data_IF_690541952011
#
_entry.id   IF_690541952011
#
_cell.length_a   1.000
_cell.length_b   1.000
_cell.length_c   1.000
_cell.angle_alpha   90.00
_cell.angle_beta   90.00
_cell.angle_gamma   90.00
#
_symmetry.space_group_name_H-M   'P 1'
#
loop_
_entity.id
_entity.type
_entity.pdbx_description
1 polymer ?
#
# COMPACT_ATOMS: atom_id res chain seq x y z
N UNK A 1 10.69 4.29 23.14
CA UNK A 1 9.56 5.37 22.76
C UNK A 1 8.78 5.45 24.26
N UNK A 2 8.60 4.21 25.58
CA UNK A 2 8.43 5.14 26.65
C UNK A 2 9.10 6.34 27.42
N UNK A 3 10.48 6.62 26.88
CA UNK A 3 11.01 7.84 27.61
C UNK A 3 10.72 9.07 27.09
N UNK A 4 10.09 9.41 26.54
CA UNK A 4 9.62 10.83 26.01
C UNK A 4 8.41 11.13 26.06
N UNK A 5 8.41 12.26 26.97
CA UNK A 5 6.54 12.22 27.48
C UNK A 5 5.83 13.23 26.37
N UNK A 6 4.08 13.54 25.97
CA UNK A 6 4.07 13.71 25.08
C UNK A 6 4.43 15.39 24.58
N UNK A 7 4.33 15.97 23.69
CA UNK A 7 4.93 16.97 23.25
C UNK A 7 6.80 17.22 23.51
N UNK A 8 7.01 16.14 23.44
CA UNK A 8 8.57 16.13 23.20
C UNK A 8 9.30 15.90 22.27
N UNK A 9 10.34 16.38 21.56
CA UNK A 9 10.58 16.53 20.21
C UNK A 9 12.21 15.24 20.36
N UNK A 10 12.04 14.43 19.28
CA UNK A 10 13.01 13.28 19.13
C UNK A 10 13.65 13.94 17.41
N UNK A 11 14.78 14.66 17.87
CA UNK A 11 16.00 14.63 16.44
C UNK A 11 16.60 13.45 16.47
N UNK A 12 16.66 13.28 15.44
CA UNK A 12 18.23 12.27 14.66
C UNK A 12 18.10 12.51 13.15
N UNK A 13 18.96 11.48 12.75
CA UNK A 13 19.70 11.11 11.43
C UNK A 13 19.64 9.99 11.34
N UNK A 14 19.14 9.55 9.67
CA UNK A 14 20.12 8.27 9.23
C UNK A 14 20.01 8.39 7.48
N UNK A 15 20.41 7.49 6.84
CA UNK A 15 20.85 7.07 5.92
C UNK A 15 19.80 6.44 5.31
N UNK A 16 19.08 6.75 3.95
CA UNK A 16 17.91 6.26 3.37
C UNK A 16 18.41 5.29 2.84
N UNK A 17 17.72 4.10 2.34
CA UNK A 17 17.85 2.96 1.61
C UNK A 17 18.23 3.56 0.11
N UNK A 18 17.50 4.73 -0.25
CA UNK A 18 17.78 5.13 -1.45
C UNK A 18 18.94 5.73 -1.88
N UNK A 19 19.63 5.99 -0.97
CA UNK A 19 20.90 6.88 -0.90
C UNK A 19 21.91 5.72 -0.28
N UNK A 20 21.86 4.37 -0.14
CA UNK A 20 22.63 3.36 -0.14
C UNK A 20 23.91 2.73 -0.75
N UNK A 21 23.81 2.95 -2.00
CA UNK A 21 25.09 2.30 -3.53
C UNK A 21 25.27 3.62 -2.79
N UNK A 22 25.44 4.99 -3.09
CA UNK A 22 26.55 6.12 -2.89
C UNK A 22 26.97 6.24 -1.71
N UNK A 23 26.32 5.80 -0.30
CA UNK A 23 27.04 5.79 0.76
C UNK A 23 28.26 4.54 0.86
N UNK A 24 27.39 3.06 0.41
CA UNK A 24 28.46 2.21 0.35
C UNK A 24 30.08 2.57 -0.70
N UNK A 25 29.72 3.02 -1.71
CA UNK A 25 30.39 3.08 -2.87
C UNK A 25 31.59 4.45 -2.28
N UNK A 26 31.22 5.01 -1.64
CA UNK A 26 32.25 6.21 -0.86
C UNK A 26 33.22 6.13 0.24
N UNK A 27 32.78 4.27 0.43
CA UNK A 27 33.76 3.73 1.63
C UNK A 27 34.65 2.48 1.11
N UNK A 28 34.21 1.96 -0.28
CA UNK A 28 35.23 0.61 -0.68
C UNK A 28 35.97 1.16 -2.00
N UNK A 29 36.78 0.95 -2.59
CA UNK A 29 37.05 0.46 -4.09
C UNK A 29 35.75 -0.25 -4.70
N UNK A 30 35.96 0.36 -5.97
CA UNK A 30 34.55 -0.44 -6.82
C UNK A 30 34.56 -1.95 -7.35
N UNK A 31 35.50 -2.50 -7.32
CA UNK A 31 35.53 -4.15 -7.01
C UNK A 31 34.97 -4.36 -6.00
N UNK A 32 35.47 -4.15 -4.22
CA UNK A 32 35.11 -4.59 -3.45
C UNK A 32 33.55 -4.29 -2.86
N UNK A 33 33.33 -3.26 -3.49
CA UNK A 33 32.14 -2.94 -3.51
C UNK A 33 30.48 -3.62 -4.11
N UNK A 34 31.01 -3.98 -5.31
CA UNK A 34 30.27 -4.60 -6.07
C UNK A 34 30.54 -6.10 -5.53
N UNK A 35 31.67 -6.99 -5.09
CA UNK A 35 31.23 -7.90 -4.18
C UNK A 35 30.38 -8.05 -2.91
N UNK A 36 30.79 -6.88 -2.54
CA UNK A 36 30.23 -7.27 -0.60
C UNK A 36 28.66 -6.22 -0.60
N UNK A 37 28.44 -5.73 -1.55
CA UNK A 37 26.63 -5.06 -1.40
C UNK A 37 25.91 -5.85 -1.65
N UNK A 38 26.15 -7.08 -2.43
CA UNK A 38 24.62 -8.09 -2.05
C UNK A 38 24.67 -8.79 -0.95
N UNK A 39 26.41 -9.52 0.53
CA UNK A 39 26.04 -9.36 1.22
C UNK A 39 25.55 -8.76 2.17
N UNK A 40 25.98 -7.52 1.99
CA UNK A 40 25.09 -6.76 3.10
C UNK A 40 23.88 -6.12 2.90
N UNK A 41 23.28 -6.01 1.51
CA UNK A 41 21.77 -6.02 1.66
C UNK A 41 21.20 -6.81 2.03
N UNK A 42 21.54 -8.59 1.97
CA UNK A 42 20.84 -9.52 2.44
C UNK A 42 21.24 -9.77 4.17
N UNK A 43 22.04 -9.04 4.47
CA UNK A 43 22.43 -8.90 5.89
C UNK A 43 21.61 -8.01 6.90
N UNK A 44 21.79 -7.06 6.23
CA UNK A 44 21.24 -6.06 7.09
C UNK A 44 19.99 -5.41 6.27
N UNK A 45 19.53 -5.83 5.36
CA UNK A 45 17.94 -5.97 4.93
C UNK A 45 17.16 -6.93 4.83
N UNK A 46 17.24 -8.40 4.60
CA UNK A 46 16.77 -9.31 4.60
C UNK A 46 16.67 -10.04 5.76
N UNK A 47 17.98 -10.54 6.71
CA UNK A 47 17.86 -11.22 7.69
C UNK A 47 17.05 -10.44 8.88
N UNK A 48 17.04 -9.28 9.15
CA UNK A 48 15.99 -8.75 10.25
C UNK A 48 14.57 -8.86 10.09
N UNK A 49 14.10 -9.52 8.28
CA UNK A 49 12.73 -9.26 8.21
C UNK A 49 12.13 -11.01 8.03
N UNK A 50 12.90 -11.88 7.96
CA UNK A 50 13.30 -13.15 8.68
C UNK A 50 12.52 -13.64 9.62
N UNK A 51 11.62 -14.28 10.17
CA UNK A 51 11.59 -14.97 11.47
C UNK A 51 12.64 -15.78 11.91
N UNK A 52 13.25 -16.54 11.16
CA UNK A 52 14.33 -17.42 11.53
C UNK A 52 15.62 -16.59 11.79
N UNK A 53 16.68 -15.81 10.78
CA UNK A 53 17.60 -14.95 10.69
C UNK A 53 17.53 -13.33 12.07
N UNK A 54 16.19 -12.91 12.14
CA UNK A 54 16.48 -12.12 12.63
C UNK A 54 17.09 -12.09 14.41
N UNK A 55 16.37 -13.28 15.30
CA UNK A 55 17.32 -13.28 16.56
C UNK A 55 18.87 -13.12 16.25
N UNK A 56 19.38 -14.03 15.19
CA UNK A 56 20.87 -14.05 14.66
C UNK A 56 21.34 -12.39 14.75
N UNK A 57 20.50 -11.57 13.65
CA UNK A 57 20.90 -10.60 13.07
C UNK A 57 20.71 -9.62 14.72
N UNK A 58 19.64 -9.43 15.24
CA UNK A 58 19.79 -8.32 16.69
C UNK A 58 20.38 -8.81 17.58
N UNK A 59 21.52 -10.32 17.80
CA UNK A 59 22.51 -10.70 18.75
C UNK A 59 23.40 -10.35 18.02
N UNK A 60 24.14 -10.06 16.94
CA UNK A 60 25.28 -9.70 16.11
C UNK A 60 25.34 -8.25 16.15
N UNK A 61 24.42 -7.27 15.87
CA UNK A 61 24.43 -5.96 15.24
C UNK A 61 23.32 -4.91 16.53
N UNK A 62 22.65 -6.31 17.69
CA UNK A 62 21.94 -5.07 18.66
C UNK A 62 21.12 -4.23 18.03
N UNK A 63 20.87 -4.32 16.45
CA UNK A 63 19.39 -3.80 15.95
C UNK A 63 20.40 -2.68 14.91
N UNK A 64 21.29 -2.41 15.24
CA UNK A 64 21.67 -1.13 14.54
C UNK A 64 22.14 -1.60 12.83
N UNK A 65 22.65 -0.36 12.05
CA UNK A 65 22.73 -0.34 10.80
C UNK A 65 21.43 -1.04 10.01
N UNK A 66 20.29 -1.35 10.24
CA UNK A 66 19.06 -1.69 9.01
C UNK A 66 18.74 -0.64 8.16
N UNK A 67 19.59 -1.42 6.97
CA UNK A 67 19.22 -0.76 6.05
C UNK A 67 17.00 -0.57 5.55
N UNK A 68 17.06 0.71 5.73
CA UNK A 68 15.30 1.15 5.71
C UNK A 68 15.52 2.22 4.64
N UNK A 69 13.93 2.00 4.18
CA UNK A 69 13.55 3.34 2.86
C UNK A 69 13.07 4.33 4.00
N UNK A 70 13.51 5.50 3.53
CA UNK A 70 12.84 6.66 4.15
C UNK A 70 11.14 6.67 4.31
N UNK A 71 10.56 5.88 3.44
CA UNK A 71 8.92 5.83 3.55
C UNK A 71 8.87 4.40 5.17
N UNK A 72 9.81 3.63 5.65
CA UNK A 72 9.45 2.57 6.14
C UNK A 72 10.06 3.46 7.95
N UNK A 73 10.76 3.97 7.59
CA UNK A 73 11.32 4.89 9.02
C UNK A 73 10.19 5.75 9.73
N UNK A 74 9.64 6.72 8.34
CA UNK A 74 8.33 7.72 8.99
C UNK A 74 7.36 7.15 9.24
N UNK A 75 7.09 5.97 8.30
CA UNK A 75 6.02 4.35 8.90
C UNK A 75 6.24 4.31 10.62
N UNK A 76 7.39 3.55 10.84
CA UNK A 76 7.68 3.47 12.39
C UNK A 76 7.70 4.37 13.23
N UNK A 77 7.88 5.91 13.11
CA UNK A 77 7.90 6.83 13.87
C UNK A 77 6.67 7.31 14.11
N UNK A 78 5.72 6.92 12.98
CA UNK A 78 4.08 7.20 13.52
C UNK A 78 3.44 6.17 13.77
N UNK A 79 3.82 5.27 13.69
CA UNK A 79 3.42 3.68 14.52
C UNK A 79 3.61 4.21 15.84
N UNK A 80 5.05 4.43 16.19
CA UNK A 80 4.87 4.86 17.73
C UNK A 80 4.65 5.61 18.55
N UNK A 81 3.58 7.22 17.22
CA UNK A 81 3.54 7.81 17.83
C UNK A 81 3.82 9.25 17.90
N UNK A 82 4.65 9.18 16.58
CA UNK A 82 5.38 10.72 16.66
C UNK A 82 5.12 11.17 15.30
N UNK A 83 4.52 12.46 15.62
CA UNK A 83 3.86 13.49 14.11
C UNK A 83 5.78 14.29 13.78
N UNK A 84 5.72 13.86 12.37
CA UNK A 84 7.04 14.09 11.93
C UNK A 84 6.64 15.99 11.63
N UNK A 85 7.16 16.77 12.32
CA UNK A 85 7.74 18.06 12.09
C UNK A 85 8.72 18.84 11.07
N UNK A 86 9.81 18.18 10.58
CA UNK A 86 10.63 18.98 9.55
C UNK A 86 11.69 17.50 9.19
N UNK A 87 11.69 17.77 8.07
CA UNK A 87 13.08 16.72 7.66
C UNK A 87 14.10 17.60 6.41
N UNK A 88 15.15 17.32 6.15
CA UNK A 88 15.98 17.67 5.46
C UNK A 88 16.79 16.68 5.05
N UNK A 89 17.57 16.51 3.58
CA UNK A 89 18.54 15.99 2.97
C UNK A 89 19.67 16.68 2.85
N UNK A 90 20.50 15.95 3.86
CA UNK A 90 21.82 16.72 3.60
C UNK A 90 23.13 15.84 3.18
N UNK A 91 23.58 15.93 1.81
CA UNK A 91 24.31 14.47 1.29
C UNK A 91 23.82 13.55 1.21
N UNK A 92 24.19 12.39 1.82
CA UNK A 92 23.45 11.15 2.14
C UNK A 92 22.42 10.49 3.06
N UNK A 93 22.44 11.95 3.94
CA UNK A 93 21.79 11.85 5.14
C UNK A 93 20.47 12.34 5.11
N UNK A 94 19.34 11.49 5.81
CA UNK A 94 17.73 12.16 6.43
C UNK A 94 18.52 13.11 7.44
N UNK A 95 18.37 14.15 8.26
CA UNK A 95 17.41 14.52 9.30
C UNK A 95 16.26 15.09 9.37
N UNK A 96 15.63 14.31 10.80
CA UNK A 96 14.74 14.71 11.05
C UNK A 96 14.23 15.45 12.46
N UNK A 97 13.13 15.86 12.50
CA UNK A 97 12.80 16.27 13.64
C UNK A 97 11.32 15.71 14.10
N UNK A 98 11.17 15.58 14.86
CA UNK A 98 9.82 14.65 15.28
C UNK A 98 8.92 15.15 16.68
N UNK A 99 7.78 15.24 16.45
CA UNK A 99 6.94 15.78 17.90
C UNK A 99 6.63 14.25 18.42
N UNK A 100 6.30 13.66 19.48
CA UNK A 100 5.73 12.95 20.25
C UNK A 100 4.29 13.38 20.78
N UNK A 101 3.23 12.99 19.52
CA UNK A 101 2.23 12.53 19.85
C UNK A 101 1.06 11.46 20.83
N UNK A 102 0.10 11.84 20.81
CA UNK A 102 -0.65 10.34 21.49
C UNK A 102 -0.59 9.00 20.28
N UNK A 103 -0.33 8.01 20.87
CA UNK A 103 -0.17 6.53 19.80
C UNK A 103 -1.44 6.64 18.97
N UNK A 104 -1.28 6.96 17.76
CA UNK A 104 -2.16 6.45 16.68
C UNK A 104 -2.77 5.49 16.32
N UNK A 105 -2.11 4.79 16.24
CA UNK A 105 -2.04 3.07 15.82
C UNK A 105 -2.67 2.25 16.90
N UNK A 106 -4.00 1.21 16.99
CA UNK A 106 -4.26 0.91 17.48
C UNK A 106 -3.94 -1.12 17.19
N UNK A 107 -3.45 -1.01 16.05
CA UNK A 107 -2.83 -1.86 15.39
C UNK A 107 -1.87 -2.60 15.90
N UNK A 108 -1.50 -3.93 16.56
CA UNK A 108 -0.47 -4.49 17.70
C UNK A 108 0.55 -4.97 16.94
N UNK A 109 0.21 -4.95 15.61
CA UNK A 109 1.35 -6.14 14.88
C UNK A 109 1.19 -5.76 12.92
N UNK A 110 2.41 -4.87 12.39
CA UNK A 110 2.32 -4.49 11.09
C UNK A 110 2.83 -5.46 10.64
N UNK A 111 2.04 -6.14 9.13
CA UNK A 111 2.80 -7.41 8.96
C UNK A 111 3.96 -6.87 7.61
N UNK A 112 5.45 -7.59 8.03
CA UNK A 112 6.40 -7.42 6.97
C UNK A 112 6.26 -8.29 6.13
N UNK A 113 5.73 -9.34 5.51
CA UNK A 113 5.14 -10.22 4.82
C UNK A 113 4.57 -9.81 3.32
N UNK A 114 5.28 -10.20 2.27
CA UNK A 114 4.76 -9.76 0.54
C UNK A 114 3.58 -10.13 0.64
N UNK A 115 2.48 -10.93 1.02
CA UNK A 115 1.00 -10.65 0.96
C UNK A 115 0.88 -9.96 2.33
N UNK A 116 -0.51 -8.81 2.12
CA UNK A 116 -1.26 -7.73 2.71
C UNK A 116 -2.45 -8.83 2.76
N UNK A 117 -3.19 -8.52 3.74
CA UNK A 117 -4.21 -9.04 4.32
C UNK A 117 -5.14 -7.60 4.55
N UNK A 118 -6.37 -7.61 3.55
CA UNK A 118 -6.94 -6.02 3.74
C UNK A 118 -8.51 -6.77 3.85
N UNK A 119 -8.95 -6.41 5.11
CA UNK A 119 -10.52 -6.52 5.38
C UNK A 119 -11.30 -5.32 4.58
N UNK A 120 -12.51 -5.95 3.95
CA UNK A 120 -13.36 -5.35 2.88
C UNK A 120 -14.72 -5.61 3.40
N UNK A 121 -15.77 -5.32 3.13
CA UNK A 121 -17.13 -5.68 2.99
C UNK A 121 -17.50 -6.39 1.57
N UNK A 122 -18.08 -7.38 1.81
CA UNK A 122 -18.41 -8.67 1.12
C UNK A 122 -19.71 -8.55 0.87
N UNK A 123 -20.62 -9.74 0.73
CA UNK A 123 -22.27 -9.94 0.25
C UNK A 123 -22.56 -10.38 1.86
N UNK A 124 -23.99 -9.69 2.08
CA UNK A 124 -24.45 -9.32 3.56
C UNK A 124 -23.81 -8.57 3.88
N UNK A 125 -22.93 -7.67 3.76
CA UNK A 125 -22.42 -7.02 4.60
C UNK A 125 -21.23 -7.75 5.45
N UNK A 126 -20.70 -9.04 5.52
CA UNK A 126 -19.97 -9.43 6.00
C UNK A 126 -18.35 -9.27 5.65
N UNK A 127 -17.44 -8.83 6.59
CA UNK A 127 -16.24 -8.93 6.37
C UNK A 127 -15.59 -10.21 5.71
N UNK A 128 -15.13 -9.60 4.34
CA UNK A 128 -14.03 -10.36 3.78
C UNK A 128 -12.65 -9.77 3.54
N UNK A 129 -11.35 -11.13 3.84
CA UNK A 129 -10.01 -10.53 3.61
C UNK A 129 -9.95 -11.17 2.35
N UNK A 130 -9.09 -9.93 1.97
CA UNK A 130 -8.35 -9.56 0.40
C UNK A 130 -7.24 -10.17 0.63
N UNK A 131 -6.65 -10.75 -0.32
CA UNK A 131 -5.24 -11.13 -0.42
C UNK A 131 -4.61 -9.94 -1.79
N UNK A 132 -3.49 -9.15 -1.62
CA UNK A 132 -2.70 -8.53 -2.27
C UNK A 132 -1.02 -8.87 -2.05
N UNK A 133 -0.45 -8.48 -2.93
CA UNK A 133 1.38 -8.89 -3.30
C UNK A 133 1.53 -7.19 -2.33
N UNK A 134 2.02 -7.06 -1.68
CA UNK A 134 2.42 -5.46 -1.34
C UNK A 134 3.73 -4.85 -2.17
N UNK A 135 3.20 -3.72 -2.12
CA UNK A 135 3.35 -2.58 -3.22
C UNK A 135 4.35 -1.44 -2.82
N UNK A 136 3.55 -1.41 -1.31
CA UNK A 136 4.44 -0.15 -0.71
C UNK A 136 5.69 -1.02 0.53
N UNK A 137 6.67 -0.19 0.86
CA UNK A 137 7.31 -0.30 2.13
C UNK A 137 6.63 -0.47 3.25
N UNK A 138 6.85 -1.36 4.30
CA UNK A 138 6.14 -1.64 5.49
C UNK A 138 6.02 -0.17 6.39
N UNK A 139 4.64 -0.16 7.09
CA UNK A 139 4.31 1.14 8.26
C UNK A 139 4.15 1.78 7.18
N UNK A 140 4.29 2.36 6.04
CA UNK A 140 3.98 3.65 5.39
C UNK A 140 2.63 3.78 4.69
N UNK A 141 2.07 2.73 5.00
CA UNK A 141 0.33 3.43 5.41
C UNK A 141 -0.04 4.20 6.65
N UNK A 142 0.92 4.26 7.89
CA UNK A 142 0.95 5.35 9.09
C UNK A 142 0.86 6.37 8.33
N UNK A 143 1.43 6.89 7.27
CA UNK A 143 2.21 8.43 7.04
C UNK A 143 1.60 8.58 5.98
N UNK A 144 0.22 8.20 5.78
CA UNK A 144 -1.12 8.41 4.71
C UNK A 144 -1.39 9.82 4.43
N UNK A 145 -1.83 10.51 6.15
CA UNK A 145 -2.05 12.10 5.90
C UNK A 145 -0.64 12.61 5.52
N UNK A 146 0.23 12.56 6.56
CA UNK A 146 1.32 13.78 6.03
C UNK A 146 2.06 13.71 4.91
N UNK A 147 1.83 12.38 3.90
CA UNK A 147 1.99 12.41 2.66
C UNK A 147 1.12 13.04 1.89
N UNK A 148 -0.28 12.90 2.21
CA UNK A 148 -1.42 13.85 1.50
C UNK A 148 -0.92 15.27 2.00
N UNK A 149 -0.85 15.79 3.06
CA UNK A 149 -0.56 17.10 3.10
C UNK A 149 0.93 17.49 2.55
N UNK A 150 1.65 17.17 2.01
CA UNK A 150 2.59 17.10 1.68
C UNK A 150 2.84 16.87 0.13
N UNK A 151 2.24 16.49 -0.39
CA UNK A 151 2.46 15.69 -1.94
C UNK A 151 1.15 16.89 -2.72
N UNK A 152 1.27 16.99 -3.85
CA UNK A 152 0.05 17.70 -4.79
C UNK A 152 -0.41 16.54 -5.43
N UNK A 153 -1.51 16.38 -5.37
CA UNK A 153 -1.85 15.39 -6.04
C UNK A 153 -1.92 15.48 -7.59
N UNK A 154 -2.14 15.02 -8.49
CA UNK A 154 -2.59 15.16 -9.75
C UNK A 154 -3.70 15.35 -10.39
N UNK A 155 -4.16 14.99 -11.62
CA UNK A 155 -5.88 15.67 -12.17
C UNK A 155 -6.38 14.58 -11.37
N UNK A 156 -5.70 13.32 -11.65
CA UNK A 156 -6.87 12.07 -10.80
C UNK A 156 -6.93 11.86 -8.95
N UNK A 157 -6.50 12.62 -8.02
CA UNK A 157 -6.75 13.15 -7.10
C UNK A 157 -4.88 11.98 -6.02
N UNK A 158 -3.83 11.79 -7.42
CA UNK A 158 -2.69 10.88 -6.65
C UNK A 158 -1.76 11.25 -6.45
N UNK A 159 -0.98 10.95 -5.65
CA UNK A 159 0.51 11.60 -5.33
C UNK A 159 1.29 11.55 -6.65
N UNK A 160 1.57 12.31 -7.27
CA UNK A 160 3.29 12.25 -8.15
C UNK A 160 4.29 11.75 -7.30
N UNK A 161 5.06 10.85 -7.66
CA UNK A 161 6.02 9.96 -7.04
C UNK A 161 5.95 9.97 -5.69
N UNK A 162 4.61 9.15 -5.20
CA UNK A 162 4.80 8.20 -3.81
C UNK A 162 6.02 7.43 -3.56
N UNK A 163 6.84 8.13 -2.85
CA UNK A 163 7.95 7.83 -2.29
C UNK A 163 7.77 5.84 -1.58
N UNK A 164 6.55 5.89 -1.11
CA UNK A 164 5.77 4.73 -0.15
C UNK A 164 6.04 3.41 -1.47
N UNK A 165 5.52 3.90 -2.58
CA UNK A 165 5.79 2.29 -3.28
C UNK A 165 7.40 2.19 -3.51
N UNK A 166 7.56 0.79 -3.68
CA UNK A 166 8.79 0.14 -4.02
C UNK A 166 8.71 -0.08 -5.39
N UNK A 167 10.33 -0.01 -5.74
CA UNK A 167 10.31 -0.32 -7.38
C UNK A 167 9.86 -1.15 -7.92
N UNK A 168 10.10 -2.66 -7.65
CA UNK A 168 9.13 -4.12 -7.82
C UNK A 168 7.45 -3.37 -7.84
N UNK A 169 7.09 -2.89 -6.63
CA UNK A 169 6.08 -2.58 -6.59
C UNK A 169 4.94 -1.76 -7.93
N UNK A 170 5.59 -0.80 -7.99
CA UNK A 170 5.47 -0.14 -9.39
C UNK A 170 5.31 -0.77 -10.54
N UNK A 171 6.15 -1.91 -10.90
CA UNK A 171 5.96 -3.30 -11.94
C UNK A 171 4.78 -3.76 -11.67
N UNK A 172 4.99 -4.20 -10.07
CA UNK A 172 3.59 -5.16 -10.00
C UNK A 172 2.32 -4.58 -10.02
N UNK A 173 1.89 -2.87 -9.79
CA UNK A 173 0.57 -2.49 -10.13
C UNK A 173 0.73 -1.80 -11.48
N UNK A 174 1.40 -1.38 -12.00
CA UNK A 174 1.58 -1.55 -13.72
C UNK A 174 1.00 -2.62 -14.17
N UNK A 175 1.22 -3.69 -14.14
CA UNK A 175 1.08 -5.51 -14.66
C UNK A 175 -0.19 -5.98 -14.25
N UNK A 176 -0.49 -5.33 -12.91
CA UNK A 176 -1.75 -5.69 -11.81
C UNK A 176 -1.39 -7.21 -11.50
N UNK A 177 -0.11 -7.45 -11.33
CA UNK A 177 0.32 -8.62 -10.08
C UNK A 177 -0.11 -8.64 -9.07
N UNK A 178 0.36 -7.31 -9.00
CA UNK A 178 -0.30 -6.92 -7.12
C UNK A 178 -2.00 -7.60 -6.58
N UNK A 179 -2.34 -7.85 -7.51
CA UNK A 179 -3.92 -8.35 -7.37
C UNK A 179 -4.17 -9.78 -7.65
N UNK A 180 -3.34 -10.97 -8.61
CA UNK A 180 -3.20 -11.91 -8.79
C UNK A 180 -3.65 -13.22 -7.33
N UNK A 181 -3.01 -12.25 -6.14
CA UNK A 181 -3.18 -13.32 -4.48
C UNK A 181 -4.57 -13.34 -4.05
N UNK A 182 -6.16 -12.43 -5.00
CA UNK A 182 -7.07 -12.41 -4.96
C UNK A 182 -7.57 -13.48 -5.64
N UNK A 183 -7.14 -13.78 -6.81
CA UNK A 183 -7.55 -15.71 -6.89
C UNK A 183 -8.24 -16.45 -6.15
N UNK A 184 -7.09 -16.49 -5.14
CA UNK A 184 -7.43 -17.46 -4.07
C UNK A 184 -9.03 -16.77 -3.28
N UNK A 185 -9.09 -15.47 -3.36
CA UNK A 185 -10.37 -15.55 -2.85
C UNK A 185 -11.57 -15.48 -3.72
N UNK A 186 -11.20 -15.47 -5.26
CA UNK A 186 -12.40 -15.94 -6.26
C UNK A 186 -12.50 -17.67 -6.07
N UNK A 187 -11.57 -18.27 -6.02
CA UNK A 187 -11.69 -19.44 -6.04
C UNK A 187 -11.95 -19.83 -4.36
N UNK A 188 -11.66 -19.19 -3.53
CA UNK A 188 -13.18 -19.85 -2.11
C UNK A 188 -14.59 -18.72 -2.66
N UNK A 189 -14.80 -18.61 -3.69
CA UNK A 189 -16.00 -18.12 -3.66
C UNK A 189 -16.37 -16.75 -2.71
N UNK A 190 -15.37 -15.80 -2.61
CA UNK A 190 -15.68 -14.92 -1.18
C UNK A 190 -15.68 -13.70 -2.23
N UNK A 191 -15.51 -13.55 -3.53
CA UNK A 191 -15.26 -12.85 -4.86
C UNK A 191 -16.07 -12.92 -6.19
N UNK A 192 -16.45 -12.51 -7.13
CA UNK A 192 -16.74 -12.97 -8.58
C UNK A 192 -16.02 -12.54 -9.20
N UNK A 193 -15.55 -12.90 -10.45
CA UNK A 193 -15.01 -11.98 -11.67
C UNK A 193 -15.21 -10.88 -11.87
N UNK A 194 -16.50 -10.81 -12.50
CA UNK A 194 -16.84 -9.04 -12.21
C UNK A 194 -17.90 -8.46 -11.10
N UNK A 195 -17.39 -7.54 -10.62
CA UNK A 195 -18.62 -7.06 -9.89
C UNK A 195 -17.67 -5.97 -9.20
N UNK A 196 -18.91 -5.19 -8.44
CA UNK A 196 -18.63 -4.02 -7.90
C UNK A 196 -17.07 -4.06 -6.53
N UNK A 197 -15.80 -3.15 -6.31
CA UNK A 197 -15.01 -3.60 -5.75
C UNK A 197 -15.47 -4.08 -4.36
N UNK A 198 -14.55 -4.71 -4.12
CA UNK A 198 -14.51 -4.66 -2.39
C UNK A 198 -13.43 -3.50 -1.71
N UNK A 199 -14.59 -2.87 -0.84
CA UNK A 199 -14.02 -1.67 -0.46
C UNK A 199 -13.65 -1.80 1.12
N UNK A 200 -13.31 -0.64 1.51
CA UNK A 200 -13.20 -0.73 3.07
C UNK A 200 -14.75 -0.33 4.17
N UNK A 201 -14.02 -0.55 5.09
CA UNK A 201 -15.61 0.03 5.98
C UNK A 201 -15.29 1.47 6.22
N UNK A 202 -14.95 1.97 5.87
CA UNK A 202 -14.77 3.82 5.75
C UNK A 202 -14.58 4.37 4.70
N UNK A 203 -14.66 3.64 3.36
CA UNK A 203 -14.85 3.85 2.17
C UNK A 203 -16.32 3.89 2.03
N UNK A 204 -16.87 2.87 1.96
CA UNK A 204 -17.93 2.10 2.08
C UNK A 204 -19.00 2.94 2.57
N UNK A 205 -18.62 3.81 4.19
CA UNK A 205 -19.57 4.78 5.00
C UNK A 205 -19.72 6.02 4.03
N UNK A 206 -19.01 6.47 3.31
CA UNK A 206 -18.78 7.57 1.97
C UNK A 206 -19.83 7.78 0.95
N UNK A 207 -20.28 6.49 0.66
CA UNK A 207 -21.62 6.40 -0.45
C UNK A 207 -22.57 6.54 -0.03
N UNK A 208 -23.44 6.93 -0.80
CA UNK A 208 -25.36 6.97 -0.60
C UNK A 208 -25.67 6.14 0.39
N UNK A 209 -26.96 6.31 1.20
CA UNK A 209 -26.93 4.96 2.08
C UNK A 209 -27.73 3.78 1.18
N UNK A 210 -28.22 4.14 -0.22
CA UNK A 210 -29.09 3.22 -1.11
C UNK A 210 -28.01 2.10 -1.85
N UNK A 211 -27.45 2.80 -2.02
CA UNK A 211 -26.05 2.05 -2.85
C UNK A 211 -25.36 1.08 -1.75
N UNK A 212 -25.10 1.98 -0.73
CA UNK A 212 -24.87 1.19 0.68
C UNK A 212 -25.41 -0.50 0.32
N UNK A 213 -26.99 -0.07 0.25
CA UNK A 213 -27.88 -1.76 0.69
C UNK A 213 -27.58 -2.25 -0.32
N UNK A 214 -27.89 -1.62 -1.92
CA UNK A 214 -27.77 -2.08 -2.69
C UNK A 214 -26.34 -3.31 -3.34
N UNK A 215 -25.14 -2.33 -2.79
CA UNK A 215 -24.17 -3.31 -3.14
C UNK A 215 -23.73 -4.49 -1.77
N UNK A 216 -24.18 -4.76 -0.53
CA UNK A 216 -24.41 -5.69 -0.33
C UNK A 216 -25.42 -6.73 -0.33
N UNK A 217 -25.93 -6.73 -1.30
CA UNK A 217 -27.38 -7.94 -2.19
C UNK A 217 -25.88 -8.28 -3.30
N UNK A 218 -24.92 -8.03 -3.60
CA UNK A 218 -24.33 -8.77 -4.38
C UNK A 218 -22.64 -8.64 -4.35
N UNK A 219 -21.66 -10.23 -4.70
CA UNK A 219 -20.62 -10.45 -4.40
C UNK A 219 -19.90 -9.41 -4.98
N UNK A 220 -18.59 -8.76 -4.06
CA UNK A 220 -18.03 -7.90 -4.91
C UNK A 220 -17.01 -8.64 -6.17
N UNK A 221 -16.62 -7.94 -6.66
CA UNK A 221 -15.51 -8.43 -7.75
C UNK A 221 -14.02 -8.28 -7.75
N UNK A 222 -13.31 -9.00 -8.92
CA UNK A 222 -11.87 -8.94 -9.37
C UNK A 222 -11.73 -7.59 -10.00
N UNK A 223 -12.92 -7.90 -11.22
CA UNK A 223 -12.91 -6.70 -12.52
C UNK A 223 -14.23 -5.91 -11.94
N UNK A 224 -14.24 -4.85 -11.35
CA UNK A 224 -14.85 -3.81 -11.04
C UNK A 224 -15.28 -2.93 -12.57
N UNK A 225 -17.20 -2.39 -12.43
CA UNK A 225 -17.52 -1.97 -13.72
C UNK A 225 -16.78 -0.79 -13.97
N UNK A 226 -16.38 0.28 -13.40
CA UNK A 226 -15.58 1.26 -13.31
C UNK A 226 -14.25 1.23 -14.35
N UNK A 227 -14.00 -0.06 -14.69
CA UNK A 227 -12.86 -0.51 -15.88
C UNK A 227 -13.61 -0.35 -17.08
N UNK A 228 -14.83 -0.61 -17.09
CA UNK A 228 -15.75 -0.59 -18.45
C UNK A 228 -16.22 0.77 -19.04
N UNK A 229 -16.46 1.63 -17.73
CA UNK A 229 -17.23 3.03 -17.92
C UNK A 229 -16.19 4.07 -17.65
N UNK A 230 -15.06 3.76 -17.22
CA UNK A 230 -13.98 4.77 -16.87
C UNK A 230 -14.18 6.43 -16.21
N UNK A 231 -14.83 6.24 -15.71
CA UNK A 231 -15.82 7.45 -14.37
C UNK A 231 -14.43 8.41 -14.05
N UNK A 232 -14.06 9.63 -14.14
CA UNK A 232 -13.01 10.82 -13.79
C UNK A 232 -13.68 10.79 -11.84
N UNK A 233 -14.76 11.39 -11.46
CA UNK A 233 -15.24 11.90 -10.43
C UNK A 233 -15.58 10.85 -9.61
N UNK A 234 -15.84 10.73 -8.24
CA UNK A 234 -16.57 10.24 -7.24
C UNK A 234 -17.97 9.94 -7.72
N UNK A 235 -19.19 10.66 -7.86
CA UNK A 235 -19.91 10.83 -8.53
C UNK A 235 -20.40 9.47 -9.57
N UNK A 236 -19.58 10.07 -10.87
CA UNK A 236 -19.70 9.06 -11.71
C UNK A 236 -19.51 7.50 -11.55
N UNK A 237 -18.64 7.32 -10.31
CA UNK A 237 -18.20 5.97 -10.17
C UNK A 237 -18.96 5.34 -9.54
N UNK A 238 -20.23 6.74 -8.13
CA UNK A 238 -21.53 5.93 -7.52
C UNK A 238 -22.56 5.43 -9.18
N UNK A 239 -22.75 6.16 -9.49
CA UNK A 239 -23.64 6.07 -10.51
C UNK A 239 -23.16 5.06 -11.74
N UNK A 240 -21.70 4.42 -12.24
CA UNK A 240 -21.34 3.58 -12.94
C UNK A 240 -21.84 2.16 -11.72
N UNK A 241 -21.48 2.46 -10.71
CA UNK A 241 -21.89 1.36 -9.75
C UNK A 241 -23.37 1.04 -9.74
N UNK A 242 -24.28 1.76 -9.54
CA UNK A 242 -25.51 1.85 -9.56
C UNK A 242 -26.55 0.89 -10.93
N UNK A 243 -25.80 1.88 -11.77
CA UNK A 243 -26.11 1.44 -13.13
C UNK A 243 -25.68 -0.34 -13.57
N UNK A 244 -24.56 -0.86 -13.10
CA UNK A 244 -24.34 -2.18 -13.63
C UNK A 244 -24.75 -2.92 -12.24
N UNK A 245 -24.84 -2.49 -11.32
CA UNK A 245 -25.80 -3.81 -10.03
C UNK A 245 -27.28 -3.17 -10.26
N UNK A 246 -28.09 -2.58 -10.77
CA UNK A 246 -29.57 -2.88 -11.84
C UNK A 246 -29.17 -3.95 -12.82
N UNK A 247 -28.58 -3.37 -13.38
CA UNK A 247 -28.55 -4.13 -14.62
C UNK A 247 -28.42 -5.59 -14.34
N UNK A 248 -27.61 -5.90 -13.17
CA UNK A 248 -27.00 -7.14 -13.14
C UNK A 248 -27.96 -7.65 -12.31
N UNK A 249 -28.98 -7.50 -11.43
CA UNK A 249 -30.24 -7.89 -11.00
C UNK A 249 -31.31 -8.44 -12.07
N UNK A 250 -31.25 -7.91 -13.01
CA UNK A 250 -31.83 -8.16 -14.42
C UNK A 250 -31.58 -9.43 -15.13
N UNK A 251 -29.99 -8.59 -15.92
CA UNK A 251 -29.73 -10.13 -16.75
C UNK A 251 -27.97 -10.22 -15.78
N UNK A 252 -27.71 -11.01 -15.10
CA UNK A 252 -26.80 -11.48 -14.24
C UNK A 252 -25.77 -11.54 -15.60
N UNK A 253 -26.00 -13.03 -15.97
CA UNK A 253 -24.52 -13.31 -17.05
C UNK A 253 -24.47 -12.51 -17.55
N UNK A 254 -25.36 -12.24 -18.73
CA UNK A 254 -24.92 -11.25 -19.71
C UNK A 254 -24.64 -9.71 -19.35
N UNK A 255 -24.92 -9.40 -18.26
CA UNK A 255 -24.19 -7.90 -17.54
C UNK A 255 -23.17 -8.00 -17.36
N UNK A 256 -22.93 -9.28 -16.69
CA UNK A 256 -21.13 -9.34 -16.39
C UNK A 256 -19.84 -10.09 -17.51
N UNK A 257 -20.70 -10.23 -18.56
CA UNK A 257 -20.05 -10.78 -19.71
C UNK A 257 -19.69 -9.32 -20.77
N UNK A 258 -20.77 -8.36 -21.09
CA UNK A 258 -20.86 -6.95 -21.15
C UNK A 258 -19.44 -6.36 -20.76
N UNK A 259 -19.81 -6.12 -19.62
CA UNK A 259 -18.55 -5.23 -19.05
C UNK A 259 -17.71 -6.22 -18.53
N UNK A 260 -17.03 -7.70 -18.49
CA UNK A 260 -15.62 -7.96 -18.45
C UNK A 260 -15.15 -7.99 -19.86
N UNK A 261 -16.05 -7.65 -21.03
CA UNK A 261 -15.16 -7.65 -22.36
C UNK A 261 -14.75 -6.17 -22.28
N UNK A 262 -15.56 -5.54 -22.34
CA UNK A 262 -15.25 -3.56 -21.97
C UNK A 262 -14.19 -3.15 -21.04
N UNK A 263 -13.92 -4.09 -20.16
CA UNK A 263 -12.83 -3.63 -19.16
C UNK A 263 -11.79 -4.15 -19.66
N UNK A 264 -11.39 -5.38 -20.39
CA UNK A 264 -10.84 -5.87 -21.04
C UNK A 264 -9.91 -5.55 -22.26
N UNK A 265 -10.96 -4.95 -22.92
CA UNK A 265 -10.59 -4.12 -23.99
C UNK A 265 -9.49 -2.60 -23.59
N UNK A 266 -10.77 -2.10 -22.55
CA UNK A 266 -10.19 -0.88 -21.95
C UNK A 266 -8.67 -0.62 -21.31
N UNK A 267 -8.54 -1.95 -20.34
CA UNK A 267 -7.49 -2.62 -19.68
C UNK A 267 -6.28 -2.65 -21.26
N UNK A 268 -6.12 -3.40 -21.85
CA UNK A 268 -4.99 -3.91 -22.87
C UNK A 268 -5.32 -2.40 -23.49
N UNK A 269 -6.10 -1.81 -24.01
CA UNK A 269 -5.65 -0.95 -25.25
C UNK A 269 -6.01 0.75 -24.99
N UNK A 270 -6.79 0.88 -23.98
CA UNK A 270 -6.97 2.46 -23.24
C UNK A 270 -6.42 2.84 -21.86
N UNK A 271 -5.25 1.69 -21.53
CA UNK A 271 -4.48 2.20 -20.58
C UNK A 271 -5.20 1.99 -19.06
N UNK A 272 -6.41 1.33 -19.15
CA UNK A 272 -7.55 1.74 -17.54
C UNK A 272 -6.17 0.56 -16.81
N UNK A 273 -5.94 1.50 -15.91
CA UNK A 273 -5.18 0.59 -14.90
C UNK A 273 -5.15 0.29 -13.31
N UNK A 274 -4.96 -0.47 -12.72
CA UNK A 274 -5.14 -0.27 -10.90
C UNK A 274 -3.91 1.06 -10.98
N UNK A 275 -4.14 1.77 -10.88
CA UNK A 275 -3.22 2.72 -10.53
C UNK A 275 -3.68 3.48 -9.23
#
# INVERSE_FOLDING_TARGET
YNKLSTGGLLVGSFIPLENFDSHLRGQMPHFLYAIMLPFYFIFHRVFPKLAITKQIYFILTDGKNRTLSKAEIFGRLSFCGFKMVKYETIGNQIYFTCKKSKTISEEQSPSYGPIVKLKRIGHHGRIIVIYKFRTMYPFSEFIQKDVFEENNLDASGKFLNDFRITSWGRILRKYFIDEIPQLYNWLRSDINLVGVRAISKHYYNLYPKELQELRINFKPGLIPPYYADMPTTFDEIVESEVRYLQKKKEKPIITNMIYFVKALINIIFSGARSK
#
